data_IF_625595700687
#
_entry.id   IF_625595700687
#
_cell.length_a   1.000
_cell.length_b   1.000
_cell.length_c   1.000
_cell.angle_alpha   90.00
_cell.angle_beta   90.00
_cell.angle_gamma   90.00
#
_symmetry.space_group_name_H-M   'P 1'
#
loop_
_entity.id
_entity.type
_entity.pdbx_description
1 polymer ?
#
# COMPACT_ATOMS: atom_id res chain seq x y z
N UNK A 1 5.66 23.09 -24.03
CA UNK A 1 5.96 22.83 -22.48
C UNK A 1 7.05 22.01 -22.24
N UNK A 2 7.73 22.12 -21.39
CA UNK A 2 8.82 21.51 -20.92
C UNK A 2 8.90 20.26 -19.29
N UNK A 3 8.67 19.61 -19.81
CA UNK A 3 8.26 18.79 -18.47
C UNK A 3 9.61 17.78 -17.55
N UNK A 4 10.17 17.89 -16.67
CA UNK A 4 11.26 17.20 -16.21
C UNK A 4 10.55 16.25 -15.36
N UNK A 5 10.87 14.91 -15.50
CA UNK A 5 10.54 13.44 -15.03
C UNK A 5 10.92 12.34 -14.15
N UNK A 6 10.72 12.12 -13.21
CA UNK A 6 11.82 10.95 -12.74
C UNK A 6 11.29 9.91 -13.51
N UNK A 7 12.70 9.47 -14.22
CA UNK A 7 12.45 7.88 -14.82
C UNK A 7 11.92 6.49 -13.95
N UNK A 8 11.92 6.66 -12.78
CA UNK A 8 11.06 5.08 -12.74
C UNK A 8 9.77 5.68 -12.39
N UNK A 9 8.75 6.82 -13.22
CA UNK A 9 7.43 6.82 -12.69
C UNK A 9 7.24 5.80 -14.28
N UNK A 10 6.12 4.90 -14.18
CA UNK A 10 6.16 3.76 -15.24
C UNK A 10 5.39 4.57 -16.14
N UNK A 11 6.08 4.31 -17.62
CA UNK A 11 5.08 4.92 -18.90
C UNK A 11 4.92 6.38 -18.46
N UNK A 12 5.73 7.41 -17.97
CA UNK A 12 5.87 8.95 -17.83
C UNK A 12 6.08 9.36 -19.07
N UNK A 13 7.50 9.37 -19.74
CA UNK A 13 7.56 9.40 -20.87
C UNK A 13 6.20 9.50 -22.37
N UNK A 14 6.25 7.96 -22.20
CA UNK A 14 4.70 7.63 -23.37
C UNK A 14 3.36 8.32 -23.10
N UNK A 15 3.31 8.57 -21.44
CA UNK A 15 2.05 9.28 -21.69
C UNK A 15 2.00 10.91 -21.79
N UNK A 16 3.54 11.47 -20.96
CA UNK A 16 3.29 13.21 -20.84
C UNK A 16 3.60 13.32 -22.49
N UNK A 17 4.67 12.73 -22.82
CA UNK A 17 4.73 13.17 -24.39
C UNK A 17 3.54 13.66 -25.54
N UNK A 18 2.48 13.21 -25.06
CA UNK A 18 1.14 14.04 -25.49
C UNK A 18 0.87 15.39 -25.38
N UNK A 19 1.24 15.87 -24.35
CA UNK A 19 1.34 17.11 -23.78
C UNK A 19 2.53 18.13 -23.99
N UNK A 20 3.69 17.36 -23.98
CA UNK A 20 4.83 18.05 -24.10
C UNK A 20 6.46 17.53 -24.29
N UNK A 21 7.36 18.37 -24.23
CA UNK A 21 8.90 17.71 -23.89
C UNK A 21 9.14 16.99 -22.75
N UNK A 22 9.31 15.35 -23.00
CA UNK A 22 10.09 15.06 -21.11
C UNK A 22 11.31 14.98 -21.61
N UNK A 23 11.67 15.43 -20.28
CA UNK A 23 12.88 15.13 -20.28
C UNK A 23 13.14 14.13 -18.66
N UNK A 24 13.74 12.65 -19.04
CA UNK A 24 14.15 11.98 -18.03
C UNK A 24 14.75 12.20 -16.97
N UNK A 25 15.05 11.99 -15.57
CA UNK A 25 16.05 12.64 -14.63
C UNK A 25 15.73 11.55 -13.56
N UNK A 26 16.53 11.12 -12.87
CA UNK A 26 16.76 10.32 -11.66
C UNK A 26 16.62 11.35 -10.85
N UNK A 27 15.38 10.42 -9.59
CA UNK A 27 15.06 11.36 -8.85
C UNK A 27 16.07 11.90 -7.55
N UNK A 28 16.72 11.47 -7.47
CA UNK A 28 17.97 11.61 -6.66
C UNK A 28 19.11 12.94 -7.23
N UNK A 29 19.21 13.00 -9.10
CA UNK A 29 20.05 13.72 -9.67
C UNK A 29 19.25 14.65 -10.08
N UNK A 30 17.92 15.11 -9.70
CA UNK A 30 17.23 16.20 -9.90
C UNK A 30 18.04 17.59 -8.89
N UNK A 31 18.39 18.34 -10.04
CA UNK A 31 19.22 19.65 -9.40
C UNK A 31 18.36 20.69 -9.94
N UNK A 32 18.78 22.02 -9.11
CA UNK A 32 18.45 23.37 -9.69
C UNK A 32 18.81 23.70 -11.03
N UNK A 33 19.72 23.57 -11.65
CA UNK A 33 20.25 23.88 -12.79
C UNK A 33 18.99 22.85 -13.71
N UNK A 34 18.99 21.43 -13.09
CA UNK A 34 18.50 20.44 -14.27
C UNK A 34 16.68 20.70 -14.38
N UNK A 35 16.26 21.50 -13.58
CA UNK A 35 14.49 21.96 -13.40
C UNK A 35 14.55 23.36 -13.83
N UNK A 36 15.50 24.48 -13.86
CA UNK A 36 15.45 25.43 -14.25
C UNK A 36 14.83 26.08 -15.16
N UNK A 37 14.47 25.67 -16.71
CA UNK A 37 13.82 25.97 -17.57
C UNK A 37 12.63 25.01 -17.63
N UNK A 38 11.98 23.74 -16.67
CA UNK A 38 10.91 23.17 -16.77
C UNK A 38 9.59 23.92 -16.45
N UNK A 39 8.61 23.80 -17.19
CA UNK A 39 7.11 24.39 -16.80
C UNK A 39 6.23 23.50 -16.05
N UNK A 40 6.96 21.65 -15.83
CA UNK A 40 6.30 21.08 -15.22
C UNK A 40 7.59 20.08 -14.58
N UNK A 41 7.39 19.82 -13.18
CA UNK A 41 8.24 18.92 -12.31
C UNK A 41 7.56 17.42 -12.22
N UNK A 42 7.75 16.42 -12.44
CA UNK A 42 6.83 14.72 -12.19
C UNK A 42 7.60 14.54 -11.32
N UNK A 43 7.67 13.86 -9.99
CA UNK A 43 8.41 13.27 -8.97
C UNK A 43 8.07 12.08 -8.53
N UNK A 44 8.94 11.64 -7.61
CA UNK A 44 8.68 10.24 -6.77
C UNK A 44 8.91 10.59 -4.74
N UNK A 45 8.79 10.14 -4.14
CA UNK A 45 8.87 10.17 -2.89
C UNK A 45 10.48 10.27 -2.66
N UNK A 46 11.52 10.23 -3.37
CA UNK A 46 13.23 10.18 -3.05
C UNK A 46 13.31 11.46 -3.64
N UNK A 47 12.53 12.40 -4.36
CA UNK A 47 12.74 13.83 -4.78
C UNK A 47 12.41 14.69 -3.38
N UNK A 48 13.43 15.75 -2.92
CA UNK A 48 12.83 16.26 -1.90
C UNK A 48 12.41 17.91 -2.85
N UNK A 49 11.42 18.11 -2.48
CA UNK A 49 10.51 19.54 -3.54
C UNK A 49 10.37 20.28 -2.68
N UNK A 50 11.61 21.39 -2.94
CA UNK A 50 11.28 22.70 -1.91
C UNK A 50 11.79 24.04 -2.21
N UNK A 51 12.28 25.08 -1.12
CA UNK A 51 12.63 26.60 -2.32
C UNK A 51 14.24 25.82 -2.62
N UNK A 52 14.96 24.61 -1.94
CA UNK A 52 16.57 24.82 -2.86
C UNK A 52 16.31 24.06 -3.73
N UNK A 53 15.54 23.36 -4.56
CA UNK A 53 14.98 22.65 -5.69
C UNK A 53 14.38 23.98 -6.54
N UNK A 54 13.57 24.70 -6.07
CA UNK A 54 12.48 25.37 -7.24
C UNK A 54 13.18 26.62 -7.35
N UNK A 55 13.84 27.32 -6.29
CA UNK A 55 14.35 28.54 -6.68
C UNK A 55 14.55 28.99 -8.11
N UNK A 56 14.47 29.93 -8.59
CA UNK A 56 14.67 30.63 -9.71
C UNK A 56 14.03 30.01 -11.04
N UNK A 57 13.51 28.48 -10.33
CA UNK A 57 12.94 27.96 -11.59
C UNK A 57 12.00 28.43 -12.67
N UNK A 58 11.50 28.23 -13.13
CA UNK A 58 10.25 28.27 -14.41
C UNK A 58 9.06 27.72 -13.86
N UNK A 59 9.15 26.24 -13.18
CA UNK A 59 8.50 25.46 -12.72
C UNK A 59 6.67 26.11 -12.23
N UNK A 60 5.35 26.03 -12.62
CA UNK A 60 4.39 26.41 -12.46
C UNK A 60 3.73 25.37 -12.02
N UNK A 61 4.20 23.44 -12.12
CA UNK A 61 3.03 22.80 -11.67
C UNK A 61 4.41 21.61 -11.52
N UNK A 62 4.09 20.58 -10.05
CA UNK A 62 4.74 19.81 -9.37
C UNK A 62 3.44 18.60 -9.40
N UNK A 63 4.09 17.58 -9.39
CA UNK A 63 3.39 16.48 -9.22
C UNK A 63 3.87 15.51 -8.83
N UNK A 64 3.41 14.60 -7.82
CA UNK A 64 4.43 13.30 -7.36
C UNK A 64 2.89 11.82 -7.59
N UNK A 65 3.78 10.88 -8.57
CA UNK A 65 3.72 9.86 -8.26
C UNK A 65 3.09 9.20 -7.54
N UNK A 66 3.25 9.79 -6.41
CA UNK A 66 2.61 8.93 -4.77
C UNK A 66 1.74 9.34 -4.27
N UNK A 67 0.87 8.64 -3.05
CA UNK A 67 0.52 8.74 -2.36
C UNK A 67 0.68 9.92 -1.32
N UNK A 68 1.97 9.29 -0.37
CA UNK A 68 2.65 10.65 0.33
C UNK A 68 3.35 11.32 -0.51
N UNK A 69 3.29 12.84 0.03
CA UNK A 69 4.00 13.70 -0.46
C UNK A 69 4.87 14.78 0.95
N UNK A 70 5.06 13.79 2.12
CA UNK A 70 5.74 13.79 2.79
C UNK A 70 7.41 15.03 2.59
N UNK A 71 7.55 14.90 1.42
CA UNK A 71 8.72 15.26 0.54
C UNK A 71 8.90 16.60 -0.23
N UNK A 72 7.64 17.09 -0.16
CA UNK A 72 7.10 18.42 -1.16
C UNK A 72 6.65 19.24 0.11
N UNK A 73 7.48 20.23 0.20
CA UNK A 73 6.91 21.48 0.75
C UNK A 73 6.03 22.31 0.08
N UNK A 74 4.71 22.15 0.64
CA UNK A 74 3.37 22.62 -0.37
C UNK A 74 3.40 24.52 0.48
N UNK A 75 3.81 24.55 1.63
CA UNK A 75 3.76 25.92 1.76
C UNK A 75 4.78 26.87 0.68
N UNK A 76 5.85 26.38 0.44
CA UNK A 76 6.57 26.82 -0.30
C UNK A 76 5.79 26.85 -1.71
N UNK A 77 5.49 26.12 -2.11
CA UNK A 77 4.32 25.89 -3.58
C UNK A 77 3.32 26.71 -3.41
N UNK A 78 2.69 26.88 -1.98
CA UNK A 78 1.74 28.03 -2.23
C UNK A 78 1.23 29.23 -2.07
N UNK A 79 3.19 29.58 -1.53
CA UNK A 79 3.42 31.14 -1.39
C UNK A 79 4.15 31.28 -2.89
N UNK A 80 4.46 30.39 -3.77
CA UNK A 80 5.57 30.51 -5.54
C UNK A 80 4.16 30.76 -6.28
N UNK A 81 2.89 30.29 -5.75
CA UNK A 81 1.83 29.78 -7.17
C UNK A 81 1.95 29.04 -7.75
N UNK A 82 2.89 27.83 -7.40
CA UNK A 82 3.05 26.82 -8.13
C UNK A 82 2.16 25.28 -7.92
N UNK A 83 1.15 24.73 -9.05
CA UNK A 83 0.11 24.22 -8.93
C UNK A 83 0.71 22.77 -8.13
N UNK A 84 -0.70 22.00 -7.43
CA UNK A 84 0.49 21.21 -7.16
C UNK A 84 -0.64 19.50 -7.04
N UNK A 85 -0.16 18.79 -7.34
CA UNK A 85 -1.15 17.54 -7.32
C UNK A 85 -0.02 15.85 -7.35
N UNK A 86 -0.49 15.17 -5.99
CA UNK A 86 -0.64 13.84 -5.97
C UNK A 86 -1.66 12.60 -6.56
N UNK A 87 -1.21 11.29 -6.02
CA UNK A 87 -2.45 10.12 -6.56
C UNK A 87 -2.66 9.86 -5.33
N UNK A 88 -3.24 10.34 -4.08
CA UNK A 88 -4.31 9.93 -3.97
C UNK A 88 -5.16 8.73 -3.75
N UNK A 89 -4.95 7.39 -3.46
CA UNK A 89 -5.48 6.39 -3.33
C UNK A 89 -4.86 5.29 -4.65
N UNK A 90 -4.06 5.72 -5.47
CA UNK A 90 -3.98 5.47 -6.78
C UNK A 90 -3.60 3.81 -6.55
N UNK A 91 -2.26 3.29 -5.01
CA UNK A 91 -2.48 1.74 -4.56
C UNK A 91 -3.01 1.50 -3.48
N UNK A 92 -4.13 2.13 -3.42
CA UNK A 92 -5.04 1.36 -2.27
C UNK A 92 -5.50 0.00 -2.28
N UNK A 93 -5.95 -0.47 -3.41
CA UNK A 93 -6.32 -1.45 -3.43
C UNK A 93 -5.14 -2.62 -3.58
N UNK A 94 -4.07 -2.31 -3.87
CA UNK A 94 -3.00 -3.17 -3.97
C UNK A 94 -2.22 -3.34 -1.99
N UNK A 95 -2.12 -2.24 -1.79
CA UNK A 95 -2.19 -2.15 -0.22
C UNK A 95 -3.53 -2.79 0.77
N UNK A 96 -4.79 -2.70 0.45
CA UNK A 96 -5.48 -4.11 0.77
C UNK A 96 -5.48 -4.82 0.55
N UNK A 97 -4.79 -5.35 -0.17
CA UNK A 97 -4.51 -6.63 -1.23
C UNK A 97 -3.48 -7.50 -0.31
N UNK A 98 -1.92 -6.83 -0.26
CA UNK A 98 -1.34 -6.95 0.89
C UNK A 98 -1.29 -7.44 2.10
N UNK A 99 -2.53 -6.41 2.95
CA UNK A 99 -3.33 -6.98 4.25
C UNK A 99 -4.42 -8.22 4.36
N UNK A 100 -4.84 -8.21 3.05
CA UNK A 100 -5.34 -9.93 3.16
C UNK A 100 -4.50 -10.74 3.17
N UNK A 101 -3.51 -10.64 2.09
CA UNK A 101 -2.40 -11.80 1.92
C UNK A 101 -1.54 -11.86 3.29
N UNK A 102 -0.79 -10.94 4.20
CA UNK A 102 -0.68 -11.19 5.42
C UNK A 102 -1.75 -11.80 5.97
N UNK A 103 -3.10 -11.73 6.20
CA UNK A 103 -3.66 -12.29 7.45
C UNK A 103 -4.22 -13.53 7.24
N UNK A 104 -3.91 -14.13 6.00
CA UNK A 104 -4.46 -15.26 4.93
C UNK A 104 -3.16 -16.23 5.35
N UNK A 105 -2.02 -15.61 5.35
CA UNK A 105 -0.45 -16.24 5.78
C UNK A 105 -0.39 -16.77 6.81
N UNK A 106 -0.56 -15.42 7.89
CA UNK A 106 -0.83 -15.47 9.03
C UNK A 106 -1.51 -16.92 9.81
N UNK A 107 -3.18 -17.09 9.05
CA UNK A 107 -3.94 -17.69 9.12
C UNK A 107 -3.37 -19.22 8.99
N UNK A 108 -2.72 -19.83 8.01
CA UNK A 108 -2.16 -20.78 7.98
C UNK A 108 -1.28 -21.68 8.95
N UNK A 109 -0.44 -20.14 8.88
CA UNK A 109 1.23 -20.51 9.63
C UNK A 109 0.52 -21.19 11.32
N UNK A 110 -0.36 -20.68 11.91
CA UNK A 110 -0.86 -20.45 13.24
C UNK A 110 -2.05 -21.18 13.63
N UNK A 111 -2.40 -21.70 12.14
CA UNK A 111 -3.86 -22.33 12.39
C UNK A 111 -4.95 -21.50 12.94
N UNK A 112 -4.93 -20.05 12.37
CA UNK A 112 -6.42 -19.36 13.03
C UNK A 112 -7.10 -18.77 11.33
N UNK A 113 -8.18 -19.22 11.91
CA UNK A 113 -9.91 -18.74 10.93
C UNK A 113 -10.41 -18.04 11.16
N UNK A 114 -10.19 -16.55 9.79
CA UNK A 114 -10.30 -15.48 10.18
C UNK A 114 -11.84 -15.37 10.29
N UNK A 115 -12.83 -15.92 9.41
CA UNK A 115 -14.04 -16.02 9.52
C UNK A 115 -14.58 -16.22 11.66
N UNK A 116 -15.18 -15.09 11.93
CA UNK A 116 -16.28 -15.41 12.99
C UNK A 116 -15.01 -14.15 14.10
N UNK A 117 -13.54 -13.88 13.40
CA UNK A 117 -12.89 -12.92 14.40
C UNK A 117 -12.97 -11.36 14.15
N UNK A 118 -12.48 -11.37 15.35
CA UNK A 118 -12.37 -9.44 15.02
C UNK A 118 -11.38 -8.85 14.92
N UNK A 119 -11.20 -7.90 13.87
CA UNK A 119 -10.58 -6.72 13.55
C UNK A 119 -10.53 -5.37 13.74
N UNK A 120 -9.48 -4.81 14.26
CA UNK A 120 -9.71 -3.01 14.69
C UNK A 120 -9.02 -3.06 13.91
N UNK A 121 -9.14 -1.67 12.50
CA UNK A 121 -8.67 -1.31 11.27
C UNK A 121 -8.55 0.22 12.15
N UNK A 122 -7.04 0.57 12.06
CA UNK A 122 -6.70 2.25 12.72
C UNK A 122 -6.70 2.71 11.59
N UNK A 123 -7.26 4.00 11.12
CA UNK A 123 -6.63 4.74 9.85
C UNK A 123 -8.18 4.05 8.92
N UNK A 124 -9.23 5.06 8.36
CA UNK A 124 -10.20 4.35 7.62
C UNK A 124 -10.08 5.06 6.31
N UNK A 125 -8.97 5.87 6.09
CA UNK A 125 -9.00 6.33 4.88
C UNK A 125 -8.80 5.56 3.55
N UNK A 126 -8.75 5.96 1.84
CA UNK A 126 -8.74 4.74 1.21
C UNK A 126 -8.00 3.66 1.38
N UNK A 127 -6.97 3.21 2.01
CA UNK A 127 -6.55 2.21 2.06
C UNK A 127 -7.10 1.14 3.33
N UNK A 128 -7.79 1.55 4.60
CA UNK A 128 -8.24 1.07 5.98
C UNK A 128 -9.67 0.80 5.19
N UNK A 129 -10.56 1.76 5.07
CA UNK A 129 -12.02 1.56 4.58
C UNK A 129 -11.58 0.29 2.97
N UNK A 130 -10.92 -0.47 2.50
CA UNK A 130 -10.62 -1.06 1.64
C UNK A 130 -10.17 -2.34 1.95
N UNK A 131 -9.30 -1.95 3.09
CA UNK A 131 -9.18 -3.51 4.07
C UNK A 131 -10.10 -3.32 4.90
N UNK A 132 -11.19 -3.00 5.55
CA UNK A 132 -12.20 -3.15 6.40
C UNK A 132 -13.09 -3.92 5.33
N UNK A 133 -13.65 -3.35 4.22
CA UNK A 133 -14.51 -3.84 3.78
C UNK A 133 -14.10 -5.43 2.85
N UNK A 134 -12.87 -5.82 2.38
CA UNK A 134 -12.62 -7.60 2.49
C UNK A 134 -12.35 -8.16 3.56
N UNK A 135 -12.49 -7.51 5.08
CA UNK A 135 -12.13 -8.46 6.24
C UNK A 135 -13.71 -8.62 6.39
N UNK A 136 -14.75 -7.52 6.31
CA UNK A 136 -16.25 -8.15 6.55
C UNK A 136 -16.62 -9.09 5.49
N UNK A 137 -15.84 -9.07 3.94
CA UNK A 137 -16.34 -9.97 2.98
C UNK A 137 -15.92 -11.29 3.40
N UNK A 138 -14.36 -11.45 4.37
CA UNK A 138 -13.83 -12.96 4.87
C UNK A 138 -14.79 -13.30 5.96
N UNK A 139 -15.42 -12.81 6.66
CA UNK A 139 -16.82 -12.80 7.83
C UNK A 139 -16.34 -12.48 8.78
N UNK A 140 -14.98 -11.64 9.23
CA UNK A 140 -14.38 -11.06 9.88
C UNK A 140 -15.19 -9.99 10.52
N UNK A 141 -15.38 -9.77 12.34
CA UNK A 141 -16.18 -8.69 12.49
C UNK A 141 -15.61 -7.24 12.86
N UNK A 142 -15.34 -6.34 11.84
CA UNK A 142 -14.68 -5.40 12.12
C UNK A 142 -14.65 -4.08 12.85
N UNK A 143 -14.00 -3.70 13.42
CA UNK A 143 -14.22 -2.32 14.04
C UNK A 143 -13.43 -1.04 13.42
N UNK A 144 -13.63 -0.11 13.62
CA UNK A 144 -13.08 0.94 12.83
C UNK A 144 -12.79 2.13 14.05
N UNK A 145 -11.60 2.72 13.62
CA UNK A 145 -11.17 3.57 14.57
C UNK A 145 -10.78 4.95 13.32
N UNK A 146 -11.13 5.89 13.25
CA UNK A 146 -10.74 7.05 12.51
C UNK A 146 -10.90 8.50 12.89
N UNK A 147 -10.53 9.07 14.08
CA UNK A 147 -11.17 10.14 15.00
C UNK A 147 -11.04 11.61 13.74
N UNK A 148 -10.40 11.97 13.05
CA UNK A 148 -10.80 12.85 12.02
C UNK A 148 -12.08 12.42 11.02
N UNK A 149 -12.20 11.11 10.85
CA UNK A 149 -13.72 10.83 9.99
C UNK A 149 -14.26 10.69 11.48
N UNK A 150 -14.47 10.33 12.57
CA UNK A 150 -15.46 10.58 13.43
C UNK A 150 -16.22 12.07 13.15
N UNK A 151 -15.51 12.77 13.46
CA UNK A 151 -15.54 14.47 13.61
C UNK A 151 -16.33 14.82 12.59
N UNK A 152 -15.96 14.51 11.48
CA UNK A 152 -16.24 15.41 10.37
C UNK A 152 -17.90 14.83 9.76
N UNK A 153 -18.17 13.21 10.50
CA UNK A 153 -18.90 12.94 9.64
C UNK A 153 -20.13 12.01 10.76
N UNK A 154 -19.50 12.92 12.03
CA UNK A 154 -20.60 12.09 13.48
C UNK A 154 -20.87 10.47 12.98
N UNK A 155 -20.34 9.81 12.05
CA UNK A 155 -20.89 8.48 12.13
C UNK A 155 -20.83 7.44 12.80
N UNK A 156 -21.35 6.69 13.71
CA UNK A 156 -20.75 5.97 15.11
C UNK A 156 -20.43 4.35 14.71
N UNK A 157 -19.86 4.31 13.41
CA UNK A 157 -19.42 3.17 12.80
C UNK A 157 -17.91 3.44 13.55
N UNK A 158 -17.49 4.69 13.62
CA UNK A 158 -15.77 4.71 13.90
C UNK A 158 -16.08 5.33 15.25
N UNK A 159 -15.63 4.16 16.13
CA UNK A 159 -15.08 4.13 17.63
C UNK A 159 -13.56 4.72 18.38
N UNK A 160 -13.74 4.64 19.44
CA UNK A 160 -12.96 5.39 19.82
C UNK A 160 -11.40 4.03 19.76
N UNK A 161 -10.08 4.24 19.82
CA UNK A 161 -9.37 3.74 19.94
C UNK A 161 -9.34 2.25 20.96
N UNK A 162 -9.22 2.13 22.13
CA UNK A 162 -9.79 1.67 23.07
C UNK A 162 -10.93 0.56 22.98
N UNK A 163 -11.64 0.65 22.03
CA UNK A 163 -12.68 -0.31 21.96
C UNK A 163 -11.96 -1.05 21.11
N UNK A 164 -11.08 -1.07 20.90
CA UNK A 164 -10.42 -1.97 19.38
C UNK A 164 -9.24 -3.08 20.50
N UNK A 165 -8.81 -2.56 21.28
CA UNK A 165 -8.20 -3.54 22.15
C UNK A 165 -8.63 -4.98 22.48
N UNK A 166 -9.72 -5.02 22.29
CA UNK A 166 -9.93 -6.89 22.80
C UNK A 166 -10.25 -7.65 21.27
N UNK A 167 -9.63 -7.21 20.01
CA UNK A 167 -10.34 -7.51 19.08
C UNK A 167 -9.04 -8.66 18.57
N UNK A 168 -9.14 -9.36 17.55
CA UNK A 168 -8.04 -10.69 17.38
C UNK A 168 -7.60 -10.51 16.54
N UNK A 169 -7.41 -9.31 15.62
CA UNK A 169 -6.31 -8.39 15.03
C UNK A 169 -5.81 -7.43 14.88
N UNK A 170 -5.48 -6.24 14.99
CA UNK A 170 -5.23 -5.01 14.63
C UNK A 170 -4.15 -4.54 13.06
N UNK A 171 -4.94 -3.85 12.50
CA UNK A 171 -4.16 -3.31 11.91
C UNK A 171 -3.96 -1.73 11.70
N UNK A 172 -3.00 -1.11 10.88
CA UNK A 172 -2.51 0.43 11.01
C UNK A 172 -2.52 0.78 9.16
N UNK A 173 -3.23 2.13 9.04
CA UNK A 173 -3.49 2.61 7.83
C UNK A 173 -3.40 4.08 7.87
N UNK A 174 -2.73 4.56 9.00
CA UNK A 174 -2.51 6.04 9.24
C UNK A 174 -1.80 6.90 8.57
N UNK A 175 -1.71 8.36 8.17
CA UNK A 175 -0.46 8.81 7.69
C UNK A 175 0.29 8.96 8.83
N UNK A 176 1.73 9.52 8.82
CA UNK A 176 2.77 10.06 9.79
C UNK A 176 2.53 11.26 9.95
N UNK A 177 1.65 12.09 11.02
CA UNK A 177 1.71 13.05 11.78
C UNK A 177 2.28 13.19 12.95
N UNK A 178 3.43 14.37 13.67
CA UNK A 178 4.03 14.46 14.40
C UNK A 178 3.38 15.78 15.10
N UNK A 179 2.14 16.32 14.73
CA UNK A 179 2.13 17.04 15.97
C UNK A 179 0.45 17.15 15.92
N UNK A 180 -0.48 18.18 16.46
CA UNK A 180 -1.54 18.20 16.38
C UNK A 180 -2.30 17.02 17.12
N UNK A 181 -3.68 17.30 17.04
CA UNK A 181 -4.80 16.58 18.22
C UNK A 181 -4.65 15.18 17.52
N UNK A 182 -4.20 14.71 16.64
CA UNK A 182 -4.61 13.43 15.50
C UNK A 182 -2.85 13.14 15.13
N UNK A 183 -2.13 13.29 16.27
CA UNK A 183 -0.60 12.76 15.95
C UNK A 183 -0.79 11.52 16.10
N UNK A 184 -0.05 10.97 15.07
CA UNK A 184 -0.12 9.28 14.22
C UNK A 184 1.63 8.55 14.88
N UNK A 185 2.69 9.84 15.19
CA UNK A 185 3.79 9.02 15.34
C UNK A 185 4.05 8.93 17.09
N UNK A 186 4.76 7.29 16.89
CA UNK A 186 4.31 6.55 17.84
C UNK A 186 2.91 6.12 18.41
N UNK A 187 2.00 5.58 18.10
CA UNK A 187 0.83 5.71 18.35
C UNK A 187 0.49 4.53 18.29
N UNK A 188 1.14 3.69 18.41
CA UNK A 188 1.33 2.51 18.38
C UNK A 188 2.69 2.50 19.50
N UNK A 189 2.48 2.84 20.92
CA UNK A 189 3.44 2.46 22.04
C UNK A 189 3.39 1.40 22.81
N UNK A 190 3.76 1.59 24.21
CA UNK A 190 4.15 0.71 24.71
C UNK A 190 2.70 0.42 25.50
N UNK A 191 2.06 1.35 26.22
CA UNK A 191 0.78 1.59 26.34
C UNK A 191 -0.39 0.72 25.68
N UNK A 192 -0.14 0.98 24.04
CA UNK A 192 -0.73 0.66 23.20
C UNK A 192 -0.80 -0.94 23.04
N UNK A 193 0.35 -1.37 22.98
CA UNK A 193 0.56 -3.10 23.12
C UNK A 193 0.38 -3.69 24.27
N UNK A 194 0.56 -3.19 25.54
CA UNK A 194 0.18 -3.72 26.61
C UNK A 194 -1.43 -3.72 27.21
N UNK A 195 -1.84 -2.99 26.11
CA UNK A 195 -3.35 -3.07 26.12
C UNK A 195 -4.15 -3.75 25.07
N UNK A 196 -3.19 -4.17 24.65
CA UNK A 196 -3.76 -5.41 23.52
C UNK A 196 -4.15 -6.90 23.94
N UNK A 197 -4.93 -7.36 23.63
CA UNK A 197 -5.73 -8.92 24.22
C UNK A 197 -4.80 -9.22 23.72
N UNK A 198 -4.00 -10.22 25.05
CA UNK A 198 -3.15 -11.23 24.55
C UNK A 198 -3.18 -12.01 23.63
N UNK A 199 -2.45 -12.44 22.59
CA UNK A 199 -1.99 -13.54 21.61
C UNK A 199 -3.03 -12.96 20.68
N UNK A 200 -3.29 -11.23 20.27
CA UNK A 200 -3.54 -10.74 18.97
C UNK A 200 -2.45 -10.38 18.27
N UNK A 201 -2.90 -10.62 16.95
CA UNK A 201 -2.46 -10.54 15.57
C UNK A 201 -1.91 -8.86 15.08
N UNK A 202 -1.23 -8.27 15.11
CA UNK A 202 -0.61 -6.88 14.61
C UNK A 202 -0.01 -6.59 13.12
N UNK A 203 -0.89 -5.67 12.03
CA UNK A 203 -0.28 -5.21 11.23
C UNK A 203 0.05 -4.23 10.86
N UNK A 204 1.65 -3.59 9.98
CA UNK A 204 0.98 -2.29 9.89
C UNK A 204 2.09 -2.19 8.22
N UNK A 205 0.93 -1.48 7.84
CA UNK A 205 1.27 -1.32 6.08
C UNK A 205 0.97 0.43 5.89
N UNK A 206 1.19 1.34 6.59
CA UNK A 206 0.96 2.82 7.20
C UNK A 206 2.36 3.15 6.50
N UNK A 207 2.89 3.86 7.97
CA UNK A 207 4.59 4.30 7.76
C UNK A 207 5.32 3.89 9.06
N UNK A 208 6.39 3.44 8.90
CA UNK A 208 7.24 3.15 10.02
C UNK A 208 6.72 3.57 11.58
N UNK A 209 7.31 5.07 11.78
CA UNK A 209 7.44 5.51 12.96
C UNK A 209 5.58 6.04 13.55
N UNK A 210 4.70 5.37 12.98
CA UNK A 210 3.53 4.76 13.57
C UNK A 210 3.48 3.82 14.84
N UNK A 211 4.55 3.23 14.60
CA UNK A 211 5.03 2.08 15.68
C UNK A 211 6.37 2.72 16.29
N UNK A 212 6.54 2.84 17.21
CA UNK A 212 7.38 2.12 18.49
C UNK A 212 7.96 1.05 18.16
N UNK A 213 9.14 1.32 17.43
CA UNK A 213 9.57 -0.27 17.58
C UNK A 213 10.58 -1.04 18.43
N UNK A 214 10.59 0.02 19.44
CA UNK A 214 11.37 -0.46 20.75
C UNK A 214 9.99 -1.18 21.69
N UNK A 215 9.03 -0.29 21.72
CA UNK A 215 7.90 -1.15 22.31
C UNK A 215 7.42 -2.39 21.69
N UNK A 216 7.12 -2.28 20.25
CA UNK A 216 6.77 -3.43 19.55
C UNK A 216 8.12 -4.74 19.82
N UNK A 217 9.03 -4.56 19.72
CA UNK A 217 10.31 -5.65 20.12
C UNK A 217 10.11 -6.34 21.42
N UNK A 218 9.76 -5.37 22.59
CA UNK A 218 9.62 -5.79 23.87
C UNK A 218 7.89 -6.37 24.40
N UNK A 219 6.62 -5.97 23.04
CA UNK A 219 5.23 -6.90 22.74
C UNK A 219 5.72 -8.20 22.16
N UNK A 220 6.58 -8.28 21.37
CA UNK A 220 6.92 -9.99 21.08
C UNK A 220 7.92 -9.98 22.14
N UNK A 221 8.73 -10.52 22.92
CA UNK A 221 9.57 -10.79 23.74
C UNK A 221 8.63 -11.28 24.77
N UNK A 222 7.83 -10.32 25.39
CA UNK A 222 6.83 -10.96 26.50
C UNK A 222 5.88 -11.97 25.54
N UNK A 223 5.54 -12.16 24.92
CA UNK A 223 4.58 -13.04 23.79
C UNK A 223 3.17 -12.49 23.89
N UNK A 224 3.24 -10.89 24.16
CA UNK A 224 1.86 -10.37 24.00
C UNK A 224 1.36 -10.73 22.99
N UNK A 225 2.25 -10.50 21.65
CA UNK A 225 1.10 -10.92 20.39
C UNK A 225 1.35 -12.13 19.83
N UNK A 226 0.55 -12.62 19.08
CA UNK A 226 0.58 -13.78 18.57
C UNK A 226 1.63 -13.89 16.67
N UNK A 227 0.93 -13.29 16.45
CA UNK A 227 2.00 -12.85 14.90
C UNK A 227 2.05 -11.60 14.84
N UNK A 228 3.31 -10.99 13.74
CA UNK A 228 3.28 -9.33 13.52
C UNK A 228 3.94 -9.60 12.02
N UNK A 229 3.11 -8.90 10.79
CA UNK A 229 3.38 -8.53 9.95
C UNK A 229 3.90 -7.07 9.76
N UNK A 230 5.35 -6.38 9.03
CA UNK A 230 5.49 -5.31 8.79
C UNK A 230 6.20 -5.00 7.59
N UNK A 231 5.16 -4.29 6.81
CA UNK A 231 5.30 -3.59 5.21
C UNK A 231 6.51 -2.61 5.68
N UNK A 232 6.64 -1.47 6.23
CA UNK A 232 7.32 0.13 6.63
C UNK A 232 7.52 -0.38 8.25
N UNK A 233 8.93 0.39 8.19
CA UNK A 233 9.89 0.45 9.15
C UNK A 233 10.46 1.70 9.70
N UNK A 234 10.69 1.74 10.99
CA UNK A 234 11.64 3.08 11.59
C UNK A 234 12.76 2.98 10.93
N UNK A 235 13.24 4.05 10.42
CA UNK A 235 14.64 4.62 9.95
C UNK A 235 14.66 3.57 8.43
N UNK A 236 13.57 3.39 7.86
CA UNK A 236 13.93 3.36 6.55
C UNK A 236 14.86 4.34 5.73
N UNK A 237 15.77 3.65 4.86
CA UNK A 237 16.02 2.41 4.24
C UNK A 237 16.80 1.37 5.30
N UNK A 238 17.37 1.83 6.41
CA UNK A 238 18.83 1.55 7.82
C UNK A 238 17.04 0.42 8.71
N UNK A 239 16.93 -0.22 8.06
CA UNK A 239 15.63 -0.88 8.93
C UNK A 239 16.19 -1.83 10.22
N UNK A 240 15.85 -2.09 11.17
CA UNK A 240 16.09 -3.12 12.66
C UNK A 240 15.90 -4.37 12.09
N UNK A 241 17.37 -4.89 11.81
CA UNK A 241 17.84 -6.61 11.45
C UNK A 241 17.03 -7.46 12.58
N UNK A 242 17.30 -7.23 13.56
CA UNK A 242 16.57 -8.00 14.91
C UNK A 242 15.05 -7.68 15.27
N UNK A 243 14.29 -6.62 14.87
CA UNK A 243 12.84 -6.71 14.47
C UNK A 243 12.37 -7.19 13.23
N UNK A 244 13.40 -7.21 12.07
CA UNK A 244 12.94 -8.53 11.74
C UNK A 244 12.69 -9.93 11.64
N UNK A 245 13.99 -10.42 12.38
CA UNK A 245 14.05 -11.86 12.85
C UNK A 245 13.18 -11.75 13.73
N UNK A 246 12.64 -11.11 14.89
CA UNK A 246 11.57 -11.27 15.44
C UNK A 246 10.00 -11.65 14.97
N UNK A 247 9.36 -10.89 13.76
CA UNK A 247 8.43 -10.89 13.11
C UNK A 247 8.05 -11.76 12.16
N UNK A 248 6.89 -12.27 11.91
CA UNK A 248 6.39 -13.55 11.17
C UNK A 248 6.16 -13.48 9.30
N UNK A 249 5.98 -11.71 9.43
CA UNK A 249 6.38 -11.57 7.74
C UNK A 249 6.73 -10.20 7.65
N UNK A 250 7.67 -9.66 6.92
CA UNK A 250 8.56 -8.64 6.42
C UNK A 250 8.30 -8.35 4.95
N UNK A 251 8.08 -6.73 5.10
CA UNK A 251 8.28 -6.62 3.55
C UNK A 251 9.12 -5.40 3.10
N UNK A 252 9.49 -5.08 2.49
CA UNK A 252 10.60 -3.49 1.88
C UNK A 252 9.59 -2.40 1.67
N UNK A 253 8.84 -2.47 2.03
CA UNK A 253 7.46 -0.85 1.91
C UNK A 253 7.13 -0.83 0.57
N UNK A 254 6.66 -2.55 0.15
CA UNK A 254 6.09 -2.72 -1.19
C UNK A 254 4.64 -2.98 -1.55
N UNK A 255 3.85 -2.72 0.33
CA UNK A 255 2.06 -3.35 -0.17
C UNK A 255 1.74 -2.79 -1.26
N UNK A 256 1.42 -1.44 -1.66
CA UNK A 256 1.34 -0.80 -2.40
C UNK A 256 1.80 -0.72 -3.82
N UNK A 257 2.69 -1.13 -4.17
CA UNK A 257 3.60 -1.99 -5.57
C UNK A 257 2.85 -2.87 -6.46
N UNK A 258 1.60 -2.58 -6.89
CA UNK A 258 0.80 -2.78 -8.15
C UNK A 258 0.98 -2.31 -9.39
N UNK A 259 1.09 -3.12 -10.49
CA UNK A 259 1.40 -1.63 -11.35
C UNK A 259 0.25 -1.32 -12.05
N UNK A 260 -1.11 -1.54 -11.61
CA UNK A 260 -1.89 -1.26 -11.80
C UNK A 260 -2.33 -0.09 -10.94
N UNK A 261 -1.80 0.14 -9.41
CA UNK A 261 -1.87 1.03 -8.94
C UNK A 261 -0.72 2.23 -9.18
N UNK A 262 0.62 1.76 -9.59
CA UNK A 262 1.93 2.72 -10.29
C UNK A 262 1.20 3.76 -11.75
N UNK A 263 0.44 2.87 -12.49
CA UNK A 263 -0.55 3.32 -13.80
C UNK A 263 -1.73 3.94 -13.42
N UNK A 264 -2.26 4.01 -12.05
CA UNK A 264 -3.42 4.54 -11.75
C UNK A 264 -3.00 6.22 -11.51
N UNK A 265 -1.60 6.28 -10.54
CA UNK A 265 -0.77 7.43 -10.07
C UNK A 265 -0.48 8.04 -11.37
N UNK A 266 0.44 7.53 -12.23
CA UNK A 266 0.34 8.20 -13.61
C UNK A 266 -0.73 8.91 -14.30
N UNK A 267 -1.57 8.37 -14.37
CA UNK A 267 -2.88 8.84 -15.21
C UNK A 267 -3.67 10.20 -14.22
N UNK A 268 -3.24 9.92 -12.87
CA UNK A 268 -4.06 10.67 -11.94
C UNK A 268 -2.90 12.19 -11.90
N UNK A 269 -1.91 12.09 -12.40
CA UNK A 269 -0.90 13.58 -11.71
C UNK A 269 -1.11 13.53 -13.98
N UNK A 270 -1.32 12.31 -14.65
CA UNK A 270 -1.19 13.10 -15.96
C UNK A 270 -2.62 14.01 -16.12
N UNK A 271 -4.01 13.88 -15.53
CA UNK A 271 -5.06 14.33 -15.65
C UNK A 271 -4.81 15.83 -14.90
N UNK A 272 -4.43 15.79 -13.83
CA UNK A 272 -4.47 17.29 -12.77
C UNK A 272 -3.64 18.30 -13.55
N UNK A 273 -2.45 17.59 -14.56
CA UNK A 273 -1.64 18.24 -15.43
C UNK A 273 -2.63 18.88 -16.51
N UNK A 274 -3.11 18.00 -16.86
CA UNK A 274 -4.29 18.64 -18.36
C UNK A 274 -5.11 19.51 -17.89
N UNK A 275 -5.32 19.85 -16.42
CA UNK A 275 -6.22 20.23 -16.03
C UNK A 275 -5.67 21.49 -15.80
N UNK A 276 -4.48 21.95 -15.23
CA UNK A 276 -3.97 22.77 -14.37
C UNK A 276 -3.15 23.69 -15.90
N UNK A 277 -2.93 23.04 -16.94
CA UNK A 277 -2.51 24.03 -18.18
C UNK A 277 -3.55 23.82 -19.39
N UNK A 278 -4.75 23.42 -19.22
CA UNK A 278 -6.18 23.76 -19.87
C UNK A 278 -5.80 23.21 -21.06
N UNK A 279 -5.71 21.56 -20.92
CA UNK A 279 -5.08 20.64 -22.03
C UNK A 279 -6.00 19.55 -22.00
N UNK A 280 -6.26 19.00 -23.40
CA UNK A 280 -6.96 17.75 -23.05
C UNK A 280 -6.39 16.21 -22.84
N UNK A 281 -6.98 15.50 -22.12
CA UNK A 281 -6.24 14.40 -21.37
C UNK A 281 -6.34 13.16 -22.50
N UNK A 282 -5.73 12.57 -23.15
CA UNK A 282 -6.16 11.72 -23.77
C UNK A 282 -5.84 10.32 -23.60
N UNK A 283 -5.63 9.84 -22.60
CA UNK A 283 -4.90 8.82 -21.76
C UNK A 283 -5.87 8.40 -20.59
N UNK A 284 -6.30 6.80 -20.28
CA UNK A 284 -6.56 6.57 -19.18
C UNK A 284 -5.82 5.19 -19.05
N UNK A 285 -5.78 4.32 -17.48
CA UNK A 285 -5.23 3.68 -17.24
C UNK A 285 -5.23 2.49 -17.73
N UNK A 286 -6.17 2.35 -18.86
CA UNK A 286 -6.17 0.93 -19.90
C UNK A 286 -5.32 0.35 -21.19
N UNK A 287 -5.40 1.89 -21.21
CA UNK A 287 -3.99 2.26 -22.34
C UNK A 287 -2.55 1.61 -22.05
N UNK A 288 -2.18 1.14 -20.67
CA UNK A 288 -0.85 0.74 -20.31
C UNK A 288 -1.00 -0.34 -19.36
N UNK A 289 -1.86 -0.71 -19.20
CA UNK A 289 -1.73 -2.29 -18.89
C UNK A 289 -1.90 -3.31 -19.39
N UNK A 290 -1.02 -3.97 -19.41
CA UNK A 290 -0.75 -5.37 -20.25
C UNK A 290 -1.79 -6.55 -19.62
N UNK A 291 -1.94 -7.60 -20.35
CA UNK A 291 -2.64 -8.44 -19.99
C UNK A 291 -1.77 -9.40 -18.49
N UNK A 292 -2.47 -9.81 -17.28
CA UNK A 292 -2.38 -10.15 -16.40
C UNK A 292 -1.30 -11.56 -16.46
N UNK A 293 -0.45 -12.24 -15.75
CA UNK A 293 0.16 -13.29 -15.81
C UNK A 293 -0.58 -14.19 -15.47
N UNK A 294 -1.16 -14.36 -14.90
CA UNK A 294 -2.48 -14.94 -13.94
C UNK A 294 -3.71 -14.74 -14.41
N UNK A 295 -4.44 -14.67 -15.95
CA UNK A 295 -5.43 -14.50 -16.19
C UNK A 295 -6.72 -14.96 -15.56
N UNK A 296 -6.66 -16.47 -15.13
CA UNK A 296 -7.32 -17.42 -14.61
C UNK A 296 -6.85 -18.56 -13.89
N UNK A 297 -7.48 -18.65 -12.84
CA UNK A 297 -7.02 -19.75 -11.55
C UNK A 297 -8.16 -20.67 -11.40
N UNK A 298 -7.80 -21.78 -11.82
CA UNK A 298 -9.64 -22.91 -11.71
C UNK A 298 -9.17 -23.74 -10.21
N UNK A 299 -10.15 -23.41 -9.16
CA UNK A 299 -10.03 -24.31 -8.02
C UNK A 299 -10.87 -25.52 -8.07
N UNK A 300 -10.02 -26.59 -7.40
CA UNK A 300 -10.00 -28.19 -8.07
C UNK A 300 -12.22 -28.27 -7.18
N UNK A 301 -12.24 -29.22 -7.63
CA UNK A 301 -13.86 -29.73 -7.10
C UNK A 301 -14.38 -30.33 -5.64
N UNK A 302 -13.31 -30.70 -5.06
CA UNK A 302 -13.52 -30.89 -3.97
C UNK A 302 -12.97 -29.87 -3.13
N UNK A 303 -13.28 -28.68 -2.76
CA UNK A 303 -13.22 -27.55 -2.40
C UNK A 303 -13.22 -27.75 -0.21
N UNK A 304 -12.44 -28.41 0.29
CA UNK A 304 -12.26 -29.01 1.73
C UNK A 304 -12.69 -27.81 2.51
N UNK A 305 -11.84 -26.51 2.13
CA UNK A 305 -11.43 -25.38 3.47
C UNK A 305 -11.69 -23.78 2.01
N UNK A 306 -12.91 -22.82 2.66
CA UNK A 306 -12.82 -22.02 2.19
C UNK A 306 -11.55 -21.06 1.91
N UNK A 307 -10.95 -21.20 3.48
CA UNK A 307 -10.08 -20.15 3.91
C UNK A 307 -8.82 -20.90 2.56
N UNK A 308 -8.43 -21.98 2.96
CA UNK A 308 -7.31 -22.62 2.35
C UNK A 308 -7.46 -22.46 0.64
N UNK A 309 -8.69 -22.34 -0.04
CA UNK A 309 -9.02 -22.07 -1.25
C UNK A 309 -8.76 -20.69 -1.51
N UNK A 310 -9.25 -19.94 -0.74
CA UNK A 310 -9.17 -18.10 -1.06
C UNK A 310 -7.56 -18.05 -1.16
N UNK A 311 -6.41 -18.28 0.04
CA UNK A 311 -5.17 -18.79 0.15
C UNK A 311 -4.60 -18.47 -0.59
N UNK A 312 -4.76 -19.95 -1.63
CA UNK A 312 -4.31 -20.57 -2.87
C UNK A 312 -4.63 -19.60 -4.08
N UNK A 313 -6.02 -19.18 -3.81
CA UNK A 313 -5.81 -18.14 -5.28
C UNK A 313 -5.20 -16.69 -5.25
N UNK A 314 -5.05 -16.17 -3.97
CA UNK A 314 -4.09 -15.24 -2.83
C UNK A 314 -3.08 -15.14 -3.38
N UNK A 315 -2.17 -16.82 -3.37
CA UNK A 315 -0.95 -16.59 -3.19
C UNK A 315 -0.66 -16.86 -4.74
N UNK A 316 -1.05 -17.64 -5.57
CA UNK A 316 -1.36 -17.31 -7.30
C UNK A 316 -0.52 -16.17 -7.93
N UNK A 317 -1.84 -15.54 -7.48
CA UNK A 317 -1.27 -13.73 -7.86
C UNK A 317 -0.65 -12.78 -7.22
N UNK A 318 -0.47 -13.19 -5.86
CA UNK A 318 0.79 -12.18 -5.17
C UNK A 318 0.96 -13.33 -3.44
N UNK A 319 2.45 -13.56 -4.13
CA UNK A 319 3.21 -14.47 -3.02
C UNK A 319 4.20 -13.43 -1.71
N UNK A 320 3.09 -12.98 -0.66
CA UNK A 320 3.43 -12.78 0.73
C UNK A 320 4.96 -13.38 1.04
N UNK A 321 4.87 -14.47 1.07
CA UNK A 321 6.14 -15.49 1.13
C UNK A 321 7.52 -14.86 0.56
N UNK A 322 7.18 -14.88 -0.50
CA UNK A 322 8.23 -14.37 -1.39
C UNK A 322 8.78 -13.17 -1.15
N UNK A 323 7.90 -11.91 -0.46
CA UNK A 323 8.78 -10.67 -0.22
C UNK A 323 9.44 -10.79 0.94
N UNK A 324 9.13 -11.35 2.18
CA UNK A 324 9.18 -11.64 3.14
C UNK A 324 11.03 -12.61 3.15
N UNK A 325 10.94 -13.34 2.18
CA UNK A 325 11.95 -14.23 2.24
C UNK A 325 13.00 -12.86 1.53
N UNK A 326 12.85 -11.80 0.49
CA UNK A 326 13.60 -11.84 -0.05
C UNK A 326 14.13 -10.51 0.49
N UNK A 327 13.55 -10.08 1.52
CA UNK A 327 13.67 -8.92 2.46
C UNK A 327 14.62 -9.48 3.90
N UNK A 328 14.51 -10.39 4.23
CA UNK A 328 15.62 -11.25 5.17
C UNK A 328 17.23 -11.70 4.76
N UNK A 329 17.13 -11.44 3.33
CA UNK A 329 18.70 -11.56 2.81
C UNK A 329 19.13 -10.14 2.99
N UNK A 330 18.74 -9.18 3.80
CA UNK A 330 19.05 -7.97 4.36
C UNK A 330 20.36 -8.45 5.48
N UNK A 331 19.58 -9.16 6.46
CA UNK A 331 20.57 -9.66 7.13
C UNK A 331 22.23 -10.26 6.52
N UNK A 332 22.51 -11.02 5.75
CA UNK A 332 23.71 -11.40 5.13
C UNK A 332 24.10 -10.00 4.41
N UNK A 333 23.69 -8.86 4.51
CA UNK A 333 24.26 -7.59 3.86
C UNK A 333 25.07 -7.07 5.46
N UNK A 334 26.48 -6.35 4.38
CA UNK A 334 27.28 -5.80 5.82
C UNK A 334 26.28 -4.03 6.04
N UNK A 335 26.35 -4.14 7.21
CA UNK A 335 25.63 -2.95 7.60
C UNK A 335 25.28 -1.16 6.64
N UNK A 336 26.60 -1.16 6.40
CA UNK A 336 26.69 0.00 5.60
C UNK A 336 26.12 -0.47 3.85
N UNK A 337 25.51 -1.52 3.66
CA UNK A 337 25.24 -1.96 2.45
C UNK A 337 23.60 -2.49 2.55
N UNK A 338 22.83 -2.48 3.93
CA UNK A 338 21.40 -2.47 4.21
C UNK A 338 20.51 -1.45 3.17
N UNK A 339 20.66 -0.62 3.61
CA UNK A 339 19.83 0.23 2.98
C UNK A 339 19.98 0.39 1.42
N UNK A 340 21.02 0.31 0.48
CA UNK A 340 20.91 0.06 -0.32
C UNK A 340 20.62 -1.35 -0.95
N UNK A 341 20.81 -2.61 -0.18
CA UNK A 341 19.82 -3.56 -0.81
C UNK A 341 18.17 -3.49 -0.12
N UNK A 342 17.94 -2.62 0.44
CA UNK A 342 16.43 -2.65 1.19
C UNK A 342 15.40 -1.53 -0.27
N UNK A 343 16.39 -0.47 -0.67
CA UNK A 343 16.18 0.25 -1.98
C UNK A 343 16.26 -0.65 -3.21
N UNK A 344 16.85 -1.34 -3.30
CA UNK A 344 17.19 -1.95 -4.64
C UNK A 344 16.16 -3.36 -4.38
N UNK A 345 15.37 -3.72 -3.75
CA UNK A 345 14.51 -4.63 -3.76
C UNK A 345 13.04 -4.19 -4.52
N UNK A 346 13.25 -2.51 -3.52
CA UNK A 346 11.96 -1.69 -4.13
C UNK A 346 11.88 -1.40 -5.62
N UNK A 347 13.20 -1.09 -6.05
CA UNK A 347 13.48 -0.53 -7.54
C UNK A 347 13.19 -1.80 -8.54
N UNK A 348 13.79 -2.66 -7.95
CA UNK A 348 13.73 -4.51 -8.66
C UNK A 348 12.40 -4.66 -8.47
N UNK A 349 11.43 -4.79 -8.01
CA UNK A 349 9.95 -4.72 -7.45
C UNK A 349 9.67 -5.84 -8.93
N UNK A 350 9.29 -6.91 -8.80
CA UNK A 350 8.25 -7.32 -9.82
C UNK A 350 7.37 -6.96 -10.13
N UNK A 351 6.87 -7.60 -11.79
CA UNK A 351 5.63 -6.65 -11.71
C UNK A 351 4.27 -7.75 -11.26
N UNK A 352 3.42 -6.88 -10.27
CA UNK A 352 2.26 -7.48 -9.48
C UNK A 352 1.06 -6.38 -10.29
N UNK A 353 0.20 -7.52 -10.26
CA UNK A 353 -1.35 -7.08 -10.84
C UNK A 353 -2.22 -7.26 -9.57
N UNK A 354 -3.08 -6.37 -9.29
CA UNK A 354 -4.50 -6.66 -8.49
C UNK A 354 -4.74 -7.69 -8.76
N UNK A 355 -6.01 -8.04 -7.78
CA UNK A 355 -7.13 -9.74 -7.82
C UNK A 355 -7.89 -9.08 -9.06
N UNK A 356 -8.66 -7.91 -9.23
CA UNK A 356 -9.55 -7.70 -10.16
C UNK A 356 -9.06 -7.82 -11.60
N UNK A 357 -8.04 -8.34 -11.84
CA UNK A 357 -7.40 -8.84 -13.13
C UNK A 357 -7.54 -10.34 -13.50
N UNK A 358 -7.91 -11.24 -12.36
CA UNK A 358 -7.70 -12.58 -12.19
C UNK A 358 -8.82 -13.09 -12.59
N UNK A 359 -9.34 -14.27 -12.82
CA UNK A 359 -10.81 -15.04 -12.89
C UNK A 359 -10.65 -15.90 -11.61
N UNK A 360 -11.21 -16.45 -10.97
CA UNK A 360 -11.43 -17.51 -10.30
C UNK A 360 -12.37 -18.40 -10.61
N UNK A 361 -11.99 -19.37 -11.82
CA UNK A 361 -13.04 -20.57 -11.95
C UNK A 361 -13.85 -21.53 -10.57
N UNK A 362 -14.46 -21.48 -9.80
CA UNK A 362 -14.88 -22.38 -8.81
C UNK A 362 -16.01 -23.56 -9.80
N UNK A 363 -16.05 -24.59 -8.99
CA UNK A 363 -17.07 -25.48 -8.89
C UNK A 363 -18.63 -25.38 -9.47
N UNK A 364 -19.12 -24.55 -8.23
CA UNK A 364 -20.42 -24.22 -7.79
C UNK A 364 -20.57 -22.85 -8.41
N UNK A 365 -21.41 -22.00 -9.04
CA UNK A 365 -20.87 -20.74 -9.18
C UNK A 365 -21.94 -20.07 -8.17
N UNK A 366 -21.92 -20.63 -6.93
CA UNK A 366 -22.61 -20.10 -5.73
C UNK A 366 -21.65 -19.98 -3.99
N UNK A 367 -22.96 -20.02 -3.38
CA UNK A 367 -22.39 -20.15 -1.84
C UNK A 367 -20.90 -18.93 -0.70
N UNK A 368 -20.82 -19.18 0.01
CA UNK A 368 -19.99 -18.79 0.85
C UNK A 368 -18.17 -17.87 -0.03
N UNK A 369 -17.76 -19.41 -0.41
CA UNK A 369 -16.73 -19.15 -1.23
C UNK A 369 -16.95 -17.55 -2.27
N UNK A 370 -17.90 -17.73 -3.34
CA UNK A 370 -17.80 -17.02 -4.20
C UNK A 370 -18.56 -15.36 -3.61
N UNK A 371 -18.82 -15.49 -2.67
CA UNK A 371 -19.15 -14.35 -1.99
C UNK A 371 -17.71 -13.61 -1.44
N UNK A 372 -16.94 -14.57 -0.72
CA UNK A 372 -15.29 -14.04 -0.53
C UNK A 372 -14.75 -13.78 -1.29
N UNK A 373 -14.57 -14.35 -2.38
CA UNK A 373 -13.38 -14.59 -3.71
C UNK A 373 -13.98 -12.94 -4.15
N UNK A 374 -15.10 -12.58 -4.72
CA UNK A 374 -15.60 -11.30 -5.02
C UNK A 374 -15.74 -10.50 -4.21
N UNK A 375 -15.66 -10.56 -2.81
CA UNK A 375 -15.36 -9.65 -1.99
C UNK A 375 -14.09 -9.06 -1.65
N UNK A 376 -13.17 -9.84 -1.67
CA UNK A 376 -11.70 -9.44 -1.83
C UNK A 376 -10.96 -9.30 -3.18
N UNK A 377 -11.46 -8.84 -4.16
CA UNK A 377 -11.50 -8.63 -5.29
C UNK A 377 -11.47 -9.10 -6.32
N UNK A 378 -11.54 -10.72 -6.39
CA UNK A 378 -11.30 -11.62 -7.62
C UNK A 378 -12.45 -11.28 -8.70
N UNK A 379 -12.33 -11.77 -10.05
CA UNK A 379 -13.46 -11.96 -10.35
C UNK A 379 -13.68 -13.51 -10.31
N UNK A 380 -15.22 -13.94 -10.85
CA UNK A 380 -15.34 -15.19 -10.58
C UNK A 380 -16.68 -15.44 -11.33
N UNK A 381 -15.86 -16.90 -12.01
CA UNK A 381 -16.59 -17.78 -12.91
C UNK A 381 -17.39 -18.70 -12.52
N UNK A 382 -18.21 -19.85 -12.54
CA UNK A 382 -18.46 -21.28 -12.07
C UNK A 382 -18.15 -21.66 -13.68
N UNK A 383 -17.92 -23.24 -13.49
CA UNK A 383 -16.92 -23.95 -13.92
C UNK A 383 -18.07 -24.29 -14.90
N UNK A 384 -17.90 -24.48 -16.52
CA UNK A 384 -19.31 -25.00 -17.48
C UNK A 384 -19.58 -26.62 -17.23
N UNK A 385 -20.54 -26.76 -17.22
CA UNK A 385 -20.73 -28.42 -16.91
C UNK A 385 -20.41 -28.95 -18.65
N UNK A 386 -19.95 -29.91 -19.18
CA UNK A 386 -19.87 -30.60 -19.97
C UNK A 386 -21.34 -30.74 -20.53
N UNK A 387 -22.20 -30.93 -20.11
CA UNK A 387 -23.28 -30.94 -20.41
C UNK A 387 -24.45 -30.05 -20.75
N UNK A 388 -24.11 -29.10 -20.95
CA UNK A 388 -24.48 -27.55 -21.43
C UNK A 388 -23.53 -27.35 -22.78
N UNK A 389 -23.59 -28.45 -23.47
CA UNK A 389 -23.43 -28.18 -24.99
C UNK A 389 -24.55 -29.37 -26.48
#
# INVERSE_FOLDING_TARGET
MKIVADGNIAFVRECFSSVGDVEIMGGREMTPEGVADADALLVRSITRVDERLLSGSAVKFVATATIGFDHVDLDYLDARHIGFASAPGSNATSAAEYVIAALLEIGQRHGIRLDGRSIGVIGVGNVGGRVAARCEALGMHVRRNDPPLQRRTGDPKYVPIEALFDCDFITMHTPLTREGTDKTYHLADERFFSSLKQGAVFVNASRGAVVDSQALKAAIAAKRLKAVALDVWENEPNIDVDLLDAVDLGSPHIAGYSLDGKIAGLIMIYQALCEHFGLPAKFDVGDFLPAPDVATIELPDDVADEQEAIASAVEKVYSIVRDDRDLRRIAGEPPEARGRFFDALRKNYPVRREFHNTTVVVPEPGGALVRKLLGIGFKVKGRRREDDV
#
